data_IF_831829278361
#
_entry.id   IF_831829278361
#
_cell.length_a   1.000
_cell.length_b   1.000
_cell.length_c   1.000
_cell.angle_alpha   90.00
_cell.angle_beta   90.00
_cell.angle_gamma   90.00
#
_symmetry.space_group_name_H-M   'P 1'
#
loop_
_entity.id
_entity.type
_entity.pdbx_description
1 polymer ?
#
# COMPACT_ATOMS: atom_id res chain seq x y z
N UNK A 1 17.16 -12.96 3.37
CA UNK A 1 17.27 -12.44 2.46
C UNK A 1 17.48 -10.91 3.36
N UNK A 2 18.36 -9.63 2.41
CA UNK A 2 18.25 -8.91 3.71
C UNK A 2 16.60 -7.96 3.58
N UNK A 3 16.23 -7.10 4.06
CA UNK A 3 15.07 -6.07 3.76
C UNK A 3 15.79 -5.21 2.68
N UNK A 4 14.92 -4.80 2.23
CA UNK A 4 15.22 -4.00 0.51
C UNK A 4 15.37 -2.30 1.81
N UNK A 5 16.51 -1.50 1.51
CA UNK A 5 16.33 0.08 1.30
C UNK A 5 15.86 0.85 2.45
N UNK A 6 15.72 0.55 3.60
CA UNK A 6 14.44 1.43 4.27
C UNK A 6 14.17 2.92 3.48
N UNK A 7 15.13 3.71 2.93
CA UNK A 7 14.98 5.07 2.43
C UNK A 7 14.48 5.08 1.42
N UNK A 8 14.43 3.76 0.23
CA UNK A 8 13.90 3.61 -0.85
C UNK A 8 12.04 3.05 -0.64
N UNK A 9 11.93 2.04 -0.08
CA UNK A 9 11.18 1.28 0.32
C UNK A 9 10.94 1.30 1.60
N UNK A 10 9.15 1.02 1.45
CA UNK A 10 8.18 0.68 2.67
C UNK A 10 7.21 -0.09 2.64
N UNK A 11 7.51 -0.79 3.86
CA UNK A 11 6.91 -2.43 4.01
C UNK A 11 5.20 -2.35 4.35
N UNK A 12 4.94 -3.51 3.77
CA UNK A 12 3.41 -3.69 4.46
C UNK A 12 2.83 -3.23 5.82
N UNK A 13 3.55 -3.77 6.73
CA UNK A 13 3.12 -3.56 7.70
C UNK A 13 3.10 -1.94 8.12
N UNK A 14 3.93 -1.23 7.68
CA UNK A 14 4.46 -0.05 7.44
C UNK A 14 2.87 0.69 7.16
N UNK A 15 2.77 0.65 5.94
CA UNK A 15 1.80 0.84 5.04
C UNK A 15 0.32 0.70 5.55
N UNK A 16 0.44 -0.37 6.34
CA UNK A 16 -1.05 -0.77 7.29
C UNK A 16 -0.99 0.34 8.67
N UNK A 17 0.05 0.72 9.22
CA UNK A 17 -0.12 1.35 10.24
C UNK A 17 -0.14 2.85 9.86
N UNK A 18 0.62 3.51 8.85
CA UNK A 18 0.12 4.54 7.97
C UNK A 18 -1.10 4.77 7.56
N UNK A 19 -1.68 4.06 7.30
CA UNK A 19 -3.35 4.44 6.46
C UNK A 19 -4.39 3.71 7.03
N UNK A 20 -4.42 2.93 8.56
CA UNK A 20 -5.33 2.15 9.08
C UNK A 20 -5.91 1.24 8.87
N UNK A 21 -4.92 0.22 8.08
CA UNK A 21 -6.01 -0.40 7.20
C UNK A 21 -5.40 -1.57 7.32
N UNK A 22 -6.88 -3.00 6.67
CA UNK A 22 -5.73 -4.32 7.02
C UNK A 22 -4.50 -4.90 5.86
N UNK A 23 -3.55 -5.84 6.27
CA UNK A 23 -2.78 -6.25 5.66
C UNK A 23 -3.80 -6.94 3.97
N UNK A 24 -4.84 -7.83 4.23
CA UNK A 24 -5.59 -8.51 3.92
C UNK A 24 -6.24 -7.52 2.70
N UNK A 25 -6.66 -6.34 3.11
CA UNK A 25 -7.31 -5.59 2.14
C UNK A 25 -6.58 -4.66 1.45
N UNK A 26 -5.02 -3.92 1.49
CA UNK A 26 -3.43 -4.25 1.09
C UNK A 26 -3.15 -5.20 -0.67
N UNK A 27 -3.96 -6.41 0.13
CA UNK A 27 -3.48 -7.70 -0.93
C UNK A 27 -4.43 -7.72 -1.44
N UNK A 28 -6.00 -7.10 -1.41
CA UNK A 28 -6.74 -7.21 -2.51
C UNK A 28 -6.34 -5.94 -3.55
N UNK A 29 -6.29 -4.64 -2.73
CA UNK A 29 -5.94 -3.61 -3.34
C UNK A 29 -4.51 -4.14 -4.54
N UNK A 30 -3.65 -4.88 -4.07
CA UNK A 30 -2.23 -5.12 -5.11
C UNK A 30 -2.84 -6.38 -6.21
N UNK A 31 -3.66 -7.15 -5.71
CA UNK A 31 -4.41 -8.28 -6.86
C UNK A 31 -5.26 -7.42 -7.46
N UNK A 32 -6.17 -6.16 -7.32
CA UNK A 32 -6.77 -5.22 -8.25
C UNK A 32 -5.74 -4.90 -8.66
N UNK A 33 -4.63 -4.60 -8.73
CA UNK A 33 -3.65 -3.77 -9.75
C UNK A 33 -3.83 -2.32 -9.43
N UNK A 34 -4.78 -1.86 -8.28
CA UNK A 34 -4.47 -0.73 -7.52
C UNK A 34 -3.36 0.09 -6.97
N UNK A 35 -2.43 -0.86 -6.46
CA UNK A 35 -1.32 -0.34 -5.73
C UNK A 35 -0.39 -0.78 -6.82
N UNK A 36 0.84 0.23 -6.49
CA UNK A 36 1.83 0.54 -7.81
C UNK A 36 3.08 0.38 -7.09
N UNK A 37 4.33 0.41 -7.86
CA UNK A 37 5.59 0.16 -7.19
C UNK A 37 6.17 -0.99 -6.01
N UNK A 38 5.27 -1.87 -6.23
CA UNK A 38 5.52 -3.01 -5.01
C UNK A 38 6.28 -4.31 -5.70
N UNK A 39 7.40 -4.51 -4.72
CA UNK A 39 8.33 -5.97 -5.07
C UNK A 39 7.53 -6.58 -3.58
N UNK A 40 8.01 -7.79 -4.37
CA UNK A 40 8.49 -9.31 -3.39
C UNK A 40 9.45 -9.62 -2.91
N UNK A 41 9.76 -9.55 -1.45
CA UNK A 41 11.12 -9.83 -0.92
C UNK A 41 10.62 -10.72 -0.15
N UNK A 42 11.45 -12.06 -0.57
CA UNK A 42 10.84 -13.38 0.13
C UNK A 42 8.97 -13.73 0.28
N UNK A 43 8.80 -13.82 1.25
CA UNK A 43 7.40 -13.52 1.75
C UNK A 43 6.83 -12.35 1.97
N UNK A 44 7.08 -11.11 1.99
CA UNK A 44 6.86 -9.89 2.65
C UNK A 44 6.68 -9.36 0.92
N UNK A 45 5.65 -8.05 0.86
CA UNK A 45 5.82 -6.87 0.07
C UNK A 45 6.12 -5.73 0.45
N UNK A 46 6.79 -5.09 -0.64
CA UNK A 46 7.33 -3.44 -0.11
C UNK A 46 6.46 -2.91 -1.03
N UNK A 47 6.72 -1.51 -0.74
CA UNK A 47 6.43 -0.81 -2.20
C UNK A 47 7.30 0.66 -2.26
N UNK A 48 8.04 0.96 -3.53
CA UNK A 48 8.41 2.28 -3.63
C UNK A 48 8.21 3.16 -2.79
N UNK A 49 8.92 4.19 -1.94
CA UNK A 49 8.23 5.60 -0.96
C UNK A 49 8.51 6.51 -2.24
N UNK A 50 8.80 6.57 -3.31
CA UNK A 50 8.39 7.29 -4.61
C UNK A 50 6.93 6.99 -5.19
N UNK A 51 6.33 6.03 -4.73
CA UNK A 51 4.73 5.87 -5.18
C UNK A 51 3.84 5.96 -4.51
N UNK A 52 3.87 6.27 -2.80
CA UNK A 52 3.45 7.00 -1.78
C UNK A 52 2.14 7.73 -2.20
N UNK A 53 2.22 8.97 -2.76
CA UNK A 53 1.54 9.62 -3.53
C UNK A 53 0.35 9.17 -3.94
N UNK A 54 0.78 8.44 -5.00
CA UNK A 54 -0.21 7.52 -6.05
C UNK A 54 -1.10 6.39 -5.00
N UNK A 55 -0.11 5.72 -4.32
CA UNK A 55 -1.20 5.27 -3.23
C UNK A 55 -1.99 5.55 -2.36
N UNK A 56 -1.79 6.97 -1.85
CA UNK A 56 -2.35 7.65 -0.89
C UNK A 56 -3.91 8.28 -2.14
N UNK A 57 -3.73 8.28 -3.25
CA UNK A 57 -4.59 8.83 -4.01
C UNK A 57 -5.74 7.98 -3.75
N UNK A 58 -5.63 6.44 -3.95
CA UNK A 58 -5.83 5.36 -4.14
C UNK A 58 -7.01 5.54 -3.20
N UNK A 59 -5.95 5.35 -1.98
CA UNK A 59 -7.29 5.33 -0.26
C UNK A 59 -8.03 6.33 -0.20
N UNK A 60 -7.58 8.11 -0.67
CA UNK A 60 -8.21 8.75 -0.43
C UNK A 60 -9.85 8.72 -1.64
N UNK A 61 -9.70 8.38 -2.79
CA UNK A 61 -10.53 8.41 -3.46
C UNK A 61 -11.77 7.44 -3.05
N UNK A 62 -11.23 6.18 -2.03
CA UNK A 62 -12.09 5.32 -1.90
C UNK A 62 -13.02 5.81 -0.28
N UNK A 63 -11.94 6.80 0.12
CA UNK A 63 -12.77 7.48 1.08
C UNK A 63 -13.94 8.26 0.99
N UNK A 64 -13.90 9.09 -0.03
CA UNK A 64 -14.71 9.94 -1.21
C UNK A 64 -16.02 9.24 -1.19
N UNK A 65 -15.71 7.90 -1.86
CA UNK A 65 -16.68 7.67 -2.28
C UNK A 65 -17.17 6.74 -1.07
N UNK A 66 -16.97 6.13 -0.27
CA UNK A 66 -17.49 5.66 1.20
C UNK A 66 -18.31 6.89 1.88
N UNK A 67 -18.32 8.27 1.61
CA UNK A 67 -18.98 8.97 2.12
C UNK A 67 -20.70 10.00 1.53
N UNK A 68 -20.25 9.61 -0.03
CA UNK A 68 -21.45 10.31 -0.95
C UNK A 68 -22.56 9.17 -0.90
N UNK A 69 -22.41 7.68 -0.61
CA UNK A 69 -23.01 6.73 -0.24
C UNK A 69 -24.45 6.67 0.99
N UNK A 70 -24.20 8.08 1.70
CA UNK A 70 -24.73 8.15 3.10
C UNK A 70 -26.07 9.25 3.17
#
# INVERSE_FOLDING_TARGET
>A
MPLPDPDLYITEKELTERFGVSQNYLGTLRRAGKLTGWLKFGHRYVYRRADLDRIEQVFATQWASRRDAA
#
